data_IF_683408066720
#
_entry.id   IF_683408066720
#
_cell.length_a   1.000
_cell.length_b   1.000
_cell.length_c   1.000
_cell.angle_alpha   90.00
_cell.angle_beta   90.00
_cell.angle_gamma   90.00
#
_symmetry.space_group_name_H-M   'P 1'
#
loop_
_entity.id
_entity.type
_entity.pdbx_description
1 polymer ?
#
# COMPACT_ATOMS: atom_id res chain seq x y z
N UNK A 1 13.49 -9.31 -3.54
CA UNK A 1 13.41 -8.37 -5.11
C UNK A 1 11.81 -8.13 -5.20
N UNK A 2 11.85 -7.38 -6.18
CA UNK A 2 10.41 -6.66 -6.33
C UNK A 2 10.35 -7.48 -7.88
N UNK A 3 9.14 -7.63 -8.28
CA UNK A 3 8.38 -8.41 -9.56
C UNK A 3 7.81 -7.38 -10.02
N UNK A 4 8.03 -6.62 -10.84
CA UNK A 4 6.78 -5.76 -11.86
C UNK A 4 5.84 -6.42 -12.13
N UNK A 5 4.25 -5.57 -12.59
CA UNK A 5 3.21 -6.22 -13.24
C UNK A 5 3.21 -5.22 -14.42
N UNK A 6 2.94 -6.18 -15.60
CA UNK A 6 2.31 -5.56 -16.22
C UNK A 6 0.49 -4.97 -16.37
N UNK A 7 -0.04 -3.39 -17.06
CA UNK A 7 -1.12 -3.49 -17.33
C UNK A 7 -1.87 -4.20 -17.44
N UNK A 8 -1.80 -5.43 -17.99
CA UNK A 8 -3.09 -6.50 -19.10
C UNK A 8 -2.53 -7.19 -17.44
N UNK A 9 -1.51 -7.29 -16.52
CA UNK A 9 -1.62 -8.74 -15.49
C UNK A 9 -2.43 -7.55 -14.36
N UNK A 10 -2.38 -6.79 -14.32
CA UNK A 10 -3.17 -5.72 -13.49
C UNK A 10 -4.23 -6.09 -13.41
N UNK A 11 -5.37 -5.60 -14.51
CA UNK A 11 -6.78 -5.91 -15.42
C UNK A 11 -7.06 -7.59 -15.05
N UNK A 12 -6.61 -8.65 -15.15
CA UNK A 12 -6.65 -9.59 -14.67
C UNK A 12 -6.91 -9.71 -13.25
N UNK A 13 -6.65 -9.37 -12.48
CA UNK A 13 -5.94 -8.90 -11.25
C UNK A 13 -7.45 -8.25 -10.41
N UNK A 14 -7.95 -7.37 -10.86
CA UNK A 14 -9.12 -6.44 -10.65
C UNK A 14 -10.36 -7.17 -11.22
N UNK A 15 -10.36 -7.80 -12.14
CA UNK A 15 -11.43 -8.87 -12.60
C UNK A 15 -11.48 -9.92 -11.99
N UNK A 16 -10.64 -10.79 -11.00
CA UNK A 16 -10.38 -11.26 -10.32
C UNK A 16 -11.47 -11.03 -9.01
N UNK A 17 -10.50 -10.36 -8.33
CA UNK A 17 -10.97 -9.26 -7.00
C UNK A 17 -12.39 -8.63 -7.38
N UNK A 18 -12.34 -8.46 -8.25
CA UNK A 18 -14.00 -7.54 -8.39
C UNK A 18 -14.02 -6.16 -7.82
N UNK A 19 -12.35 -5.85 -7.42
CA UNK A 19 -12.18 -4.77 -7.39
C UNK A 19 -11.47 -4.15 -8.05
N UNK A 20 -11.48 -2.93 -7.85
CA UNK A 20 -10.26 -1.69 -8.83
C UNK A 20 -9.62 -1.48 -7.82
N UNK A 21 -7.81 -1.35 -8.80
CA UNK A 21 -7.16 -0.97 -7.60
C UNK A 21 -6.85 0.63 -7.75
N UNK A 22 -6.23 1.39 -6.76
CA UNK A 22 -6.08 2.60 -6.74
C UNK A 22 -5.00 2.94 -8.22
N UNK A 23 -5.14 3.82 -8.62
CA UNK A 23 -4.12 4.31 -9.78
C UNK A 23 -2.73 4.64 -9.53
N UNK A 24 -2.33 5.29 -8.72
CA UNK A 24 -1.39 5.36 -7.35
C UNK A 24 -0.27 3.90 -7.83
N UNK A 25 -1.37 2.86 -6.90
CA UNK A 25 -1.10 1.63 -6.61
C UNK A 25 -0.47 0.98 -8.03
N UNK A 26 -1.10 0.89 -8.66
CA UNK A 26 -1.22 1.01 -9.73
C UNK A 26 0.41 1.20 -10.64
N UNK A 27 0.00 2.41 -10.78
CA UNK A 27 1.80 3.12 -11.18
C UNK A 27 2.71 1.85 -10.29
N UNK A 28 2.72 2.00 -9.20
CA UNK A 28 4.07 1.63 -8.57
C UNK A 28 3.96 -0.05 -8.34
N UNK A 29 2.92 -0.63 -8.81
CA UNK A 29 3.24 -1.78 -9.40
C UNK A 29 3.36 -2.17 -10.97
N UNK A 30 3.16 -1.41 -11.72
CA UNK A 30 4.07 -1.16 -12.79
C UNK A 30 5.40 -0.71 -12.88
N UNK A 31 5.94 0.43 -11.94
CA UNK A 31 7.33 0.75 -11.98
C UNK A 31 8.53 -0.23 -11.09
N UNK A 32 7.89 -0.61 -9.87
CA UNK A 32 8.41 -1.12 -9.05
C UNK A 32 8.34 -2.50 -8.79
N UNK A 33 7.15 -3.12 -8.86
CA UNK A 33 6.51 -3.99 -8.37
C UNK A 33 6.07 -4.54 -7.22
N UNK A 34 5.81 -5.70 -7.08
CA UNK A 34 5.74 -6.22 -5.65
C UNK A 34 6.60 -7.40 -5.22
N UNK A 35 6.75 -7.19 -4.12
CA UNK A 35 7.70 -8.15 -2.83
C UNK A 35 8.48 -7.40 -2.25
N UNK A 36 9.39 -8.40 -1.46
CA UNK A 36 10.55 -7.36 -0.28
C UNK A 36 11.90 -6.54 -0.73
N UNK A 37 12.13 -5.55 -0.23
CA UNK A 37 13.23 -4.42 -0.68
C UNK A 37 13.56 -4.21 0.80
N UNK A 38 14.79 -4.64 1.70
CA UNK A 38 15.33 -4.73 2.76
C UNK A 38 14.03 -4.93 3.53
N UNK A 39 13.96 -3.78 4.58
CA UNK A 39 12.69 -3.96 5.33
C UNK A 39 11.67 -3.68 4.58
N UNK A 40 11.20 -3.12 3.50
CA UNK A 40 9.80 -2.74 2.67
C UNK A 40 9.15 -4.20 2.39
N UNK A 41 7.93 -3.94 2.21
CA UNK A 41 7.59 -4.98 1.10
C UNK A 41 5.87 -4.34 0.46
N UNK A 42 5.94 -4.34 -0.65
CA UNK A 42 4.78 -4.32 -1.46
C UNK A 42 4.06 -5.69 -1.57
N UNK A 43 2.93 -5.44 -1.40
CA UNK A 43 2.37 -6.60 -1.20
C UNK A 43 1.67 -7.34 -2.67
N UNK A 44 1.71 -8.12 -3.20
CA UNK A 44 1.02 -8.64 -4.20
C UNK A 44 -0.91 -8.22 -4.11
N UNK A 45 -1.40 -7.74 -5.16
CA UNK A 45 -2.70 -7.50 -5.04
C UNK A 45 -4.24 -8.52 -4.41
N UNK A 46 -3.36 -9.89 -4.83
CA UNK A 46 -3.96 -10.75 -4.38
C UNK A 46 -4.34 -11.42 -2.79
N UNK A 47 -2.88 -10.90 -2.12
CA UNK A 47 -2.70 -11.39 -0.69
C UNK A 47 -3.35 -10.63 0.31
N UNK A 48 -3.95 -8.91 -0.25
CA UNK A 48 -3.92 -7.88 0.52
C UNK A 48 -5.21 -8.57 1.45
N UNK A 49 -6.12 -9.01 1.00
CA UNK A 49 -7.46 -9.28 1.81
C UNK A 49 -6.79 -10.44 2.88
N UNK A 50 -5.95 -11.59 2.56
CA UNK A 50 -6.03 -12.45 3.28
C UNK A 50 -4.79 -11.69 4.80
N UNK A 51 -4.19 -10.88 4.67
CA UNK A 51 -3.06 -10.50 5.19
C UNK A 51 -3.89 -9.54 6.26
N UNK A 52 -4.89 -8.58 6.27
CA UNK A 52 -5.45 -7.16 6.48
C UNK A 52 -6.85 -7.23 6.92
N UNK A 53 -7.69 -8.83 6.26
CA UNK A 53 -9.32 -8.49 6.98
C UNK A 53 -9.37 -8.43 8.54
N UNK A 54 -8.10 -8.73 9.05
CA UNK A 54 -8.65 -8.66 10.33
C UNK A 54 -8.12 -7.66 11.31
N UNK A 55 -7.13 -6.64 10.55
CA UNK A 55 -6.85 -5.29 10.77
C UNK A 55 -7.83 -4.33 10.98
N UNK A 56 -8.99 -4.30 10.33
CA UNK A 56 -10.23 -3.39 10.30
C UNK A 56 -11.19 -3.90 10.87
N UNK A 57 -11.94 -2.71 11.64
CA UNK A 57 -13.26 -3.76 12.04
C UNK A 57 -14.38 -3.96 11.42
N UNK A 58 -14.52 -3.11 9.90
CA UNK A 58 -15.46 -4.10 9.14
C UNK A 58 -14.55 -4.28 7.93
N UNK A 59 -14.32 -5.60 7.67
CA UNK A 59 -13.54 -5.96 6.35
C UNK A 59 -14.02 -5.33 4.79
N UNK A 60 -15.30 -5.01 4.97
CA UNK A 60 -16.13 -4.75 4.11
C UNK A 60 -14.80 -2.44 3.79
N UNK A 61 -14.55 -2.39 4.31
CA UNK A 61 -13.40 -0.98 4.82
C UNK A 61 -12.48 -1.31 3.88
N UNK A 62 -11.92 -2.35 4.02
CA UNK A 62 -10.87 -2.95 2.91
C UNK A 62 -11.54 -2.35 1.32
N UNK A 63 -10.65 -2.23 0.56
CA UNK A 63 -10.50 -1.59 -0.76
C UNK A 63 -11.38 -0.77 -0.92
N UNK A 64 -12.62 -0.21 -0.10
CA UNK A 64 -13.25 1.28 0.01
C UNK A 64 -13.17 2.42 0.34
N UNK A 65 -12.59 2.38 1.59
CA UNK A 65 -12.32 3.60 2.28
C UNK A 65 -10.44 3.46 2.26
N UNK A 66 -10.16 2.11 2.99
CA UNK A 66 -8.69 2.07 2.87
C UNK A 66 -8.29 0.82 1.92
N UNK A 67 -6.97 1.26 1.05
CA UNK A 67 -6.49 -0.02 0.34
C UNK A 67 -5.21 -0.01 0.81
N UNK A 68 -4.81 -0.78 1.73
CA UNK A 68 -3.46 -1.41 1.99
C UNK A 68 -2.48 -2.41 1.36
N UNK A 69 -1.41 -1.20 0.90
CA UNK A 69 -0.34 -1.96 -0.53
C UNK A 69 0.91 -2.25 -0.13
N UNK A 70 1.03 -2.49 1.02
CA UNK A 70 2.40 -2.49 1.58
C UNK A 70 2.43 -2.58 3.10
N UNK A 71 3.85 -2.68 3.63
CA UNK A 71 4.58 -2.53 5.42
C UNK A 71 6.22 -2.03 4.95
N UNK A 72 6.27 -1.58 6.12
CA UNK A 72 7.95 -1.55 6.82
C UNK A 72 7.85 -2.57 7.72
N UNK A 73 8.29 -3.45 7.87
CA UNK A 73 8.62 -4.88 8.78
C UNK A 73 9.24 -4.06 9.69
N UNK A 74 10.28 -3.43 10.02
CA UNK A 74 11.13 -3.37 10.88
C UNK A 74 10.74 -1.55 11.56
N UNK A 75 9.68 -1.15 11.19
CA UNK A 75 9.01 0.07 11.82
C UNK A 75 7.87 -0.45 12.50
N UNK A 76 7.35 -1.28 11.69
CA UNK A 76 5.62 -2.36 12.35
C UNK A 76 5.13 -0.80 11.79
N UNK A 77 4.97 -0.52 10.35
CA UNK A 77 3.83 0.60 9.55
C UNK A 77 3.59 -0.29 8.32
N UNK A 78 2.12 0.18 8.51
CA UNK A 78 1.29 -0.45 7.65
C UNK A 78 0.91 0.67 6.60
N UNK A 79 1.47 0.28 5.07
CA UNK A 79 1.20 1.94 3.99
C UNK A 79 -0.61 2.01 3.57
N UNK A 80 -1.11 2.57 3.64
CA UNK A 80 -2.20 2.65 3.23
C UNK A 80 -2.96 3.30 2.02
N UNK A 81 -3.68 3.52 0.94
CA UNK A 81 -4.02 4.43 0.10
C UNK A 81 -5.76 4.56 0.75
N UNK A 82 -5.83 6.24 0.46
CA UNK A 82 -7.25 6.55 0.16
C UNK A 82 -7.55 6.53 -1.21
N UNK A 83 -8.66 5.64 -1.26
CA UNK A 83 -9.20 5.39 -3.23
C UNK A 83 -9.50 6.67 -3.58
N UNK A 84 -10.26 7.59 -2.71
CA UNK A 84 -11.31 8.48 -3.46
C UNK A 84 -10.16 9.69 -3.20
N UNK A 85 -9.42 10.10 -2.38
CA UNK A 85 -8.44 11.12 -2.48
C UNK A 85 -7.22 10.58 -3.51
N UNK A 86 -6.62 9.91 -3.89
CA UNK A 86 -5.47 9.15 -4.02
C UNK A 86 -4.81 9.42 -3.20
N UNK A 87 -4.43 9.66 -1.67
CA UNK A 87 -3.42 10.05 -1.36
C UNK A 87 -3.13 8.95 -0.34
N UNK A 88 -1.56 8.93 0.28
CA UNK A 88 -1.16 7.48 0.98
C UNK A 88 -0.75 7.98 2.58
N UNK A 89 -0.60 7.05 3.25
CA UNK A 89 -0.14 7.15 4.65
C UNK A 89 0.32 5.91 5.14
N UNK A 90 1.36 6.24 5.79
CA UNK A 90 1.93 4.72 6.86
C UNK A 90 1.60 5.21 7.84
N UNK A 91 0.96 3.61 8.51
CA UNK A 91 0.11 4.20 10.23
C UNK A 91 0.73 3.11 10.61
N UNK A 92 0.90 3.20 12.23
CA UNK A 92 1.40 1.86 12.90
C UNK A 92 0.49 0.67 12.71
N UNK A 93 1.50 -0.76 13.02
CA UNK A 93 0.16 -2.11 12.62
C UNK A 93 -0.45 -2.39 14.05
N UNK A 94 -0.56 -1.50 15.35
CA UNK A 94 -1.45 -1.27 16.35
C UNK A 94 -2.65 0.01 15.97
N UNK A 95 -2.15 0.66 15.27
CA UNK A 95 -3.72 1.82 14.57
C UNK A 95 -4.71 1.22 14.10
N UNK A 96 -5.83 1.83 14.59
CA UNK A 96 -6.88 1.72 13.23
C UNK A 96 -6.81 2.62 12.20
N UNK A 97 -6.93 2.41 11.40
CA UNK A 97 -7.13 3.69 10.04
C UNK A 97 -7.44 4.81 10.43
N UNK A 98 -8.91 4.43 11.02
CA UNK A 98 -9.96 5.55 11.53
C UNK A 98 -9.61 6.33 12.88
N UNK A 99 -8.74 5.87 13.72
CA UNK A 99 -7.95 6.44 15.01
C UNK A 99 -6.60 7.02 13.98
N UNK A 100 -6.45 7.18 13.24
CA UNK A 100 -5.18 7.82 12.72
C UNK A 100 -5.49 9.49 12.55
N UNK A 101 -5.06 10.34 13.54
CA UNK A 101 -5.39 11.87 13.20
C UNK A 101 -5.17 12.12 11.53
N UNK A 102 -5.65 13.21 11.72
CA UNK A 102 -6.82 13.78 10.56
C UNK A 102 -5.78 14.22 9.48
N UNK A 103 -3.98 14.11 9.58
CA UNK A 103 -3.21 15.30 9.20
C UNK A 103 -1.75 15.08 8.69
N UNK A 104 -2.03 13.23 8.05
CA UNK A 104 -0.66 12.81 7.58
C UNK A 104 -0.82 11.85 6.60
N UNK A 105 -2.11 12.15 5.76
CA UNK A 105 -2.08 11.89 4.60
C UNK A 105 -1.56 13.09 3.25
N UNK A 106 -0.23 12.27 2.82
CA UNK A 106 0.05 13.14 1.55
C UNK A 106 -0.07 12.49 0.46
N UNK A 107 -0.03 13.41 -0.77
CA UNK A 107 0.03 13.02 -2.02
C UNK A 107 1.24 11.91 -2.29
N UNK A 108 0.56 10.91 -3.11
CA UNK A 108 1.34 9.32 -3.38
C UNK A 108 2.91 9.21 -3.39
N UNK A 109 3.21 10.37 -4.26
CA UNK A 109 4.64 10.69 -5.19
C UNK A 109 5.39 11.30 -3.67
N UNK A 110 4.29 12.30 -3.14
CA UNK A 110 5.39 12.97 -1.59
C UNK A 110 5.71 11.34 -0.74
N UNK A 111 4.99 10.55 -0.96
CA UNK A 111 5.07 9.35 0.04
C UNK A 111 6.02 8.30 -0.28
N UNK A 112 6.28 8.10 -1.72
CA UNK A 112 6.97 7.18 -2.26
C UNK A 112 8.08 7.85 -1.96
N UNK A 113 8.87 9.22 -2.33
CA UNK A 113 10.10 9.98 -1.97
C UNK A 113 10.34 9.65 -0.57
N UNK A 114 9.46 9.98 0.03
CA UNK A 114 10.18 9.79 1.73
C UNK A 114 10.09 8.49 2.20
N UNK A 115 9.19 7.68 1.43
CA UNK A 115 9.56 5.99 2.44
C UNK A 115 9.78 4.94 1.44
N UNK A 116 10.15 5.04 0.26
CA UNK A 116 11.31 4.44 -0.71
C UNK A 116 12.40 4.56 -1.41
N UNK A 117 12.66 6.42 -1.46
CA UNK A 117 13.56 6.78 -1.64
C UNK A 117 14.73 7.34 -1.29
N UNK A 118 14.18 8.34 0.08
CA UNK A 118 14.84 8.87 1.48
C UNK A 118 15.19 7.67 1.93
N UNK A 119 14.86 6.12 1.91
CA UNK A 119 15.56 4.92 2.52
C UNK A 119 17.00 4.87 2.15
N UNK A 120 17.76 5.16 0.91
CA UNK A 120 19.59 4.78 0.64
C UNK A 120 20.16 5.59 1.52
N UNK A 121 19.93 7.39 2.05
CA UNK A 121 20.66 8.25 2.69
C UNK A 121 21.34 7.85 3.85
N UNK A 122 20.66 6.78 4.68
CA UNK A 122 20.32 7.17 6.11
C UNK A 122 22.09 5.61 6.54
N UNK A 123 22.57 5.13 5.80
CA UNK A 123 24.19 4.33 5.88
C UNK A 123 25.03 4.76 5.46
N UNK A 124 25.49 6.43 5.02
CA UNK A 124 26.35 7.00 5.00
C UNK A 124 27.31 7.72 5.91
#
# INVERSE_FOLDING_TARGET
MLTPLTNAEIDRLEEALGQQIPGLYRKLLVEEGFGSSGDLRIHHPSEIAQIYKYHFDDPADLYTRWFPFGCNERLQEIWLIDPQTETAASIWHETNPDDYEEEQWVSFDDWIIRNLQDGDEALT
#
